data_IF_904772530027
#
_entry.id   IF_904772530027
#
_cell.length_a   1.000
_cell.length_b   1.000
_cell.length_c   1.000
_cell.angle_alpha   90.00
_cell.angle_beta   90.00
_cell.angle_gamma   90.00
#
_symmetry.space_group_name_H-M   'P 1'
#
loop_
_entity.id
_entity.type
_entity.pdbx_description
1 polymer ?
#
# COMPACT_ATOMS: atom_id res chain seq x y z
N UNK A 1 10.09 -5.90 -18.10
CA UNK A 1 8.70 -6.22 -18.24
C UNK A 1 7.86 -7.02 -19.13
N UNK A 2 7.56 -7.78 -19.08
CA UNK A 2 6.70 -8.12 -20.21
C UNK A 2 5.08 -9.12 -19.06
N UNK A 3 5.07 -9.24 -18.79
CA UNK A 3 4.13 -9.84 -17.63
C UNK A 3 3.28 -8.86 -16.14
N UNK A 4 2.03 -9.12 -16.37
CA UNK A 4 1.58 -8.42 -15.20
C UNK A 4 2.01 -9.01 -13.78
N UNK A 5 2.21 -10.01 -13.33
CA UNK A 5 2.92 -10.79 -12.49
C UNK A 5 4.15 -9.73 -12.03
N UNK A 6 5.02 -9.79 -12.85
CA UNK A 6 6.08 -9.00 -12.67
C UNK A 6 5.90 -6.98 -12.10
N UNK A 7 5.28 -6.79 -13.40
CA UNK A 7 4.57 -5.45 -12.52
C UNK A 7 4.04 -5.51 -11.23
N UNK A 8 3.32 -6.31 -10.70
CA UNK A 8 2.60 -6.16 -9.56
C UNK A 8 3.52 -6.79 -8.07
N UNK A 9 4.79 -7.52 -8.52
CA UNK A 9 5.80 -8.00 -7.89
C UNK A 9 6.58 -7.21 -7.43
N UNK A 10 7.32 -6.48 -8.54
CA UNK A 10 7.77 -5.02 -8.41
C UNK A 10 7.11 -4.40 -7.56
N UNK A 11 5.96 -3.47 -7.75
CA UNK A 11 5.11 -2.99 -7.05
C UNK A 11 4.87 -2.87 -5.55
N UNK A 12 5.10 -4.58 -5.05
CA UNK A 12 5.16 -5.46 -3.75
C UNK A 12 6.08 -5.32 -2.72
N UNK A 13 7.77 -5.27 -3.33
CA UNK A 13 8.66 -4.96 -3.41
C UNK A 13 9.07 -3.84 -2.90
N UNK A 14 8.28 -2.30 -3.69
CA UNK A 14 8.24 -1.31 -3.12
C UNK A 14 7.62 -0.81 -2.00
N UNK A 15 6.51 -1.81 -1.79
CA UNK A 15 5.26 -1.67 -0.83
C UNK A 15 5.80 -1.91 0.33
N UNK A 16 6.89 -2.98 0.83
CA UNK A 16 7.66 -2.82 1.50
C UNK A 16 7.99 -1.68 2.79
N UNK A 17 8.14 -1.64 3.81
CA UNK A 17 8.07 -0.16 4.88
C UNK A 17 9.92 -0.06 5.03
N UNK A 18 10.32 0.74 4.69
CA UNK A 18 11.61 0.49 4.94
C UNK A 18 11.95 0.11 6.68
N UNK A 19 12.80 -0.51 6.77
CA UNK A 19 13.51 -1.30 7.67
C UNK A 19 14.33 0.13 8.21
N UNK A 20 13.42 0.37 9.85
CA UNK A 20 14.41 1.16 10.72
C UNK A 20 15.62 0.72 11.32
N UNK A 21 16.41 0.99 10.94
CA UNK A 21 17.66 0.08 11.85
C UNK A 21 17.47 -0.12 13.38
N UNK A 22 16.84 0.37 13.76
CA UNK A 22 16.36 -0.11 15.53
C UNK A 22 14.75 0.33 15.64
N UNK A 23 13.81 -0.29 16.00
CA UNK A 23 12.07 -0.03 16.34
C UNK A 23 11.91 -0.37 18.02
N UNK A 24 11.36 -0.08 18.40
CA UNK A 24 10.49 -0.18 19.50
C UNK A 24 9.84 -1.66 19.63
N UNK A 25 9.98 -2.68 20.53
CA UNK A 25 9.27 -3.93 20.82
C UNK A 25 8.85 -3.95 22.60
N UNK A 26 7.54 -4.11 22.38
CA UNK A 26 6.86 -4.26 22.58
C UNK A 26 7.02 -5.87 23.94
N UNK A 27 6.98 -5.58 25.67
CA UNK A 27 7.43 -6.42 26.49
C UNK A 27 7.01 -7.61 26.23
N UNK A 28 5.46 -7.93 26.18
CA UNK A 28 4.87 -9.07 24.94
C UNK A 28 5.88 -10.11 24.57
N UNK A 29 6.35 -9.22 23.52
CA UNK A 29 7.01 -10.04 22.65
C UNK A 29 7.80 -10.76 23.12
N UNK A 30 8.86 -10.09 24.33
CA UNK A 30 10.40 -10.26 24.49
C UNK A 30 10.35 -11.56 26.04
N UNK A 31 8.94 -12.08 26.05
CA UNK A 31 8.68 -13.14 26.65
C UNK A 31 9.09 -14.77 25.89
N UNK A 32 9.16 -14.56 24.81
CA UNK A 32 9.34 -15.56 23.84
C UNK A 32 11.06 -15.08 23.39
N UNK A 33 11.45 -14.24 22.79
CA UNK A 33 12.30 -13.95 21.91
C UNK A 33 13.28 -12.41 22.43
N UNK A 34 14.19 -12.38 22.65
CA UNK A 34 14.90 -11.33 22.84
C UNK A 34 14.79 -9.97 22.18
N UNK A 35 14.38 -8.58 22.56
CA UNK A 35 14.54 -7.35 21.54
C UNK A 35 15.65 -7.75 20.04
N UNK A 36 16.68 -8.05 20.69
CA UNK A 36 17.70 -7.84 19.53
C UNK A 36 17.52 -9.09 18.56
N UNK A 37 17.37 -10.70 19.31
CA UNK A 37 16.79 -11.68 18.66
C UNK A 37 15.93 -11.50 17.34
N UNK A 38 14.92 -10.39 18.46
CA UNK A 38 13.27 -10.19 17.34
C UNK A 38 14.10 -9.30 16.05
N UNK A 39 14.90 -8.30 16.45
CA UNK A 39 15.61 -7.43 15.33
C UNK A 39 16.52 -8.04 14.31
N UNK A 40 17.22 -9.24 14.97
CA UNK A 40 18.00 -10.12 13.62
C UNK A 40 17.25 -10.58 12.96
N UNK A 41 15.78 -11.46 13.81
CA UNK A 41 15.38 -12.28 13.10
C UNK A 41 14.45 -11.72 11.72
N UNK A 42 14.17 -10.30 12.19
CA UNK A 42 13.05 -9.36 11.39
C UNK A 42 13.97 -8.78 10.02
N UNK A 43 15.09 -8.14 10.29
CA UNK A 43 16.26 -8.00 9.74
C UNK A 43 16.28 -9.07 8.29
N UNK A 44 16.69 -10.42 8.64
CA UNK A 44 16.48 -11.68 8.00
C UNK A 44 15.37 -11.37 6.84
N UNK A 45 14.33 -11.80 7.67
CA UNK A 45 12.90 -11.67 7.20
C UNK A 45 12.74 -10.81 6.13
N UNK A 46 13.27 -9.47 6.19
CA UNK A 46 13.18 -8.48 5.82
C UNK A 46 13.97 -8.37 3.74
N UNK A 47 15.20 -8.97 4.60
CA UNK A 47 16.14 -9.32 3.39
C UNK A 47 15.42 -10.50 1.97
N UNK A 48 14.86 -11.85 2.72
CA UNK A 48 14.47 -12.62 2.02
C UNK A 48 13.02 -12.15 1.38
N UNK A 49 12.42 -11.56 2.36
CA UNK A 49 10.92 -10.90 1.73
C UNK A 49 11.28 -10.18 -0.21
N UNK A 50 12.68 -8.95 0.79
CA UNK A 50 12.84 -8.32 -0.50
C UNK A 50 13.84 -8.97 -1.85
N UNK A 51 14.69 -9.80 -1.64
CA UNK A 51 14.63 -10.97 -2.64
C UNK A 51 13.42 -11.42 -3.21
N UNK A 52 12.50 -12.58 -2.63
CA UNK A 52 11.49 -13.26 -2.96
C UNK A 52 10.79 -11.91 -3.99
N UNK A 53 10.22 -10.69 -3.46
CA UNK A 53 9.51 -10.15 -4.90
C UNK A 53 10.02 -9.71 -5.71
N UNK A 54 11.93 -9.06 -5.45
CA UNK A 54 12.76 -9.09 -6.69
C UNK A 54 12.74 -10.39 -7.16
N UNK A 55 12.98 -11.60 -7.31
CA UNK A 55 12.93 -12.45 -8.12
C UNK A 55 11.62 -13.07 -8.80
N UNK A 56 10.71 -12.47 -8.14
CA UNK A 56 8.99 -12.12 -8.87
C UNK A 56 8.75 -11.84 -9.86
N UNK A 57 9.90 -10.27 -9.45
CA UNK A 57 10.01 -9.19 -10.82
C UNK A 57 10.72 -9.13 -12.05
N UNK A 58 11.69 -9.69 -11.54
CA UNK A 58 12.23 -10.46 -13.12
C UNK A 58 12.39 -11.72 -13.86
N UNK A 59 11.51 -12.97 -12.68
CA UNK A 59 11.28 -14.12 -13.30
C UNK A 59 10.02 -15.19 -12.82
N UNK A 60 8.96 -14.73 -13.24
CA UNK A 60 7.67 -14.57 -13.06
C UNK A 60 7.34 -16.26 -13.21
N UNK A 61 8.09 -16.99 -14.21
CA UNK A 61 8.03 -18.00 -14.77
C UNK A 61 8.62 -18.87 -13.69
N UNK A 62 10.13 -18.73 -13.54
CA UNK A 62 10.84 -19.56 -12.61
C UNK A 62 10.06 -19.66 -10.84
N UNK A 63 9.19 -18.56 -10.79
CA UNK A 63 8.85 -18.08 -9.61
C UNK A 63 6.98 -18.52 -9.40
N UNK A 64 6.16 -19.49 -10.25
CA UNK A 64 5.36 -20.35 -10.50
C UNK A 64 3.86 -19.09 -10.80
N UNK A 65 4.49 -18.06 -10.89
CA UNK A 65 3.36 -17.19 -11.18
C UNK A 65 3.10 -17.20 -12.48
N UNK A 66 1.71 -16.40 -12.87
CA UNK A 66 0.60 -16.01 -13.99
C UNK A 66 1.30 -15.06 -14.99
N UNK A 67 1.48 -16.38 -16.06
CA UNK A 67 2.34 -15.48 -17.04
C UNK A 67 1.36 -14.08 -18.12
N UNK A 68 0.86 -13.94 -17.86
CA UNK A 68 -0.14 -12.69 -18.91
C UNK A 68 0.54 -11.59 -19.09
N UNK A 69 0.37 -11.39 -20.55
CA UNK A 69 1.65 -10.67 -21.43
C UNK A 69 0.68 -9.13 -20.79
N UNK A 70 1.30 -8.06 -20.90
CA UNK A 70 1.03 -6.85 -20.66
C UNK A 70 0.02 -6.41 -21.96
N UNK A 71 0.64 -6.43 -22.76
CA UNK A 71 0.48 -6.03 -24.88
C UNK A 71 -0.95 -6.58 -24.92
N UNK A 72 -1.22 -8.19 -24.15
CA UNK A 72 -2.50 -9.04 -24.47
C UNK A 72 -3.98 -8.42 -23.96
N UNK A 73 -3.39 -7.85 -22.22
CA UNK A 73 -4.19 -7.69 -21.67
C UNK A 73 -3.94 -6.39 -20.85
N UNK A 74 -5.29 -5.89 -20.82
CA UNK A 74 -5.42 -4.49 -20.54
C UNK A 74 -5.43 -4.31 -19.19
N UNK A 75 -5.12 -2.88 -18.19
CA UNK A 75 -4.93 -2.99 -16.77
C UNK A 75 -6.16 -3.62 -16.17
N UNK A 76 -7.55 -3.88 -16.45
CA UNK A 76 -8.66 -3.71 -16.19
C UNK A 76 -9.37 -5.57 -16.36
N UNK A 77 -8.78 -6.07 -17.18
CA UNK A 77 -8.86 -7.85 -17.59
C UNK A 77 -8.54 -8.51 -16.64
N UNK A 78 -9.17 -9.23 -16.40
CA UNK A 78 -9.78 -10.31 -15.39
C UNK A 78 -7.83 -10.92 -15.32
N UNK A 79 -7.33 -10.94 -15.88
CA UNK A 79 -5.94 -11.85 -15.73
C UNK A 79 -5.31 -10.61 -14.77
N UNK A 80 -5.01 -9.27 -15.55
CA UNK A 80 -4.24 -8.04 -14.47
C UNK A 80 -4.96 -8.78 -13.33
N UNK A 81 -5.95 -8.97 -12.90
CA UNK A 81 -6.28 -9.14 -11.29
C UNK A 81 -5.81 -10.43 -10.79
N UNK A 82 -5.58 -11.49 -11.64
CA UNK A 82 -5.17 -12.66 -11.22
C UNK A 82 -4.05 -12.39 -10.80
N UNK A 83 -3.16 -11.45 -11.68
CA UNK A 83 -1.59 -12.00 -11.73
C UNK A 83 -1.26 -10.77 -10.23
N UNK A 84 -2.22 -9.96 -9.80
CA UNK A 84 -2.52 -8.56 -8.94
C UNK A 84 -1.92 -9.96 -7.34
N UNK A 85 -3.64 -10.20 -7.90
CA UNK A 85 -3.79 -11.09 -6.70
C UNK A 85 -2.09 -12.53 -6.22
N UNK A 86 -1.76 -12.73 -7.62
CA UNK A 86 -0.75 -13.82 -7.31
C UNK A 86 0.72 -13.24 -6.54
N UNK A 87 1.23 -11.87 -7.10
CA UNK A 87 2.16 -10.82 -6.31
C UNK A 87 1.97 -11.15 -5.25
N UNK A 88 1.24 -11.50 -4.15
CA UNK A 88 1.74 -11.78 -2.60
C UNK A 88 1.57 -13.26 -2.50
N UNK A 89 2.22 -14.22 -3.41
CA UNK A 89 1.94 -16.11 -3.04
C UNK A 89 2.93 -16.32 -1.96
N UNK A 90 3.96 -16.08 -1.76
CA UNK A 90 5.02 -16.50 -1.32
C UNK A 90 5.00 -15.80 0.40
N UNK A 91 4.33 -14.35 0.36
CA UNK A 91 4.12 -13.60 1.31
C UNK A 91 2.99 -14.40 2.20
N UNK A 92 1.93 -14.75 1.42
CA UNK A 92 0.72 -15.60 1.95
C UNK A 92 0.90 -17.43 2.57
N UNK A 93 1.77 -17.76 1.36
CA UNK A 93 2.50 -18.89 2.17
C UNK A 93 3.22 -18.17 3.57
N UNK A 94 4.36 -17.74 4.03
CA UNK A 94 5.12 -17.48 4.64
C UNK A 94 3.90 -17.26 5.72
N UNK A 95 3.10 -16.61 5.74
CA UNK A 95 1.76 -15.85 7.01
C UNK A 95 1.10 -17.19 7.26
N UNK A 96 1.11 -17.97 6.42
CA UNK A 96 0.46 -19.61 6.56
C UNK A 96 1.05 -20.42 7.08
N UNK A 97 2.76 -20.51 7.05
CA UNK A 97 3.57 -20.97 7.73
C UNK A 97 3.67 -20.98 9.80
N UNK A 98 3.72 -19.22 9.50
CA UNK A 98 3.78 -18.93 10.72
C UNK A 98 2.51 -18.99 11.86
N UNK A 99 1.08 -19.01 11.06
CA UNK A 99 0.07 -19.19 11.80
C UNK A 99 -0.16 -20.64 12.38
N UNK A 100 0.28 -21.99 11.07
CA UNK A 100 -0.05 -22.81 11.28
C UNK A 100 1.27 -23.91 11.74
N UNK A 101 2.39 -23.36 12.73
CA UNK A 101 3.28 -23.53 13.13
C UNK A 101 3.66 -23.26 14.55
N UNK A 102 4.15 -24.28 15.35
CA UNK A 102 4.71 -23.35 16.74
C UNK A 102 6.24 -24.22 16.69
N UNK A 103 7.18 -22.68 16.67
CA UNK A 103 8.45 -22.89 17.06
C UNK A 103 8.93 -24.06 17.77
N UNK A 104 10.11 -24.86 16.77
CA UNK A 104 10.02 -26.32 17.41
C UNK A 104 11.68 -25.80 18.34
N UNK A 105 12.10 -24.70 18.76
CA UNK A 105 13.58 -24.63 19.31
C UNK A 105 14.71 -24.78 18.83
N UNK A 106 14.51 -25.71 17.69
CA UNK A 106 15.61 -26.10 16.09
C UNK A 106 15.78 -25.34 14.97
N UNK A 107 15.40 -23.97 15.34
CA UNK A 107 15.07 -22.76 14.10
C UNK A 107 14.30 -23.19 13.43
N UNK A 108 13.39 -23.70 13.66
CA UNK A 108 12.11 -24.50 12.88
C UNK A 108 10.59 -24.18 12.96
N UNK A 109 9.58 -24.37 12.43
CA UNK A 109 7.96 -24.18 12.64
C UNK A 109 7.55 -25.81 12.65
N UNK A 110 7.41 -26.56 13.80
CA UNK A 110 6.74 -27.56 13.56
C UNK A 110 5.11 -26.92 12.53
N UNK A 111 4.85 -27.51 11.75
CA UNK A 111 3.33 -27.06 11.05
C UNK A 111 2.51 -27.87 10.84
N UNK A 112 1.64 -27.82 11.15
CA UNK A 112 0.38 -28.34 11.30
C UNK A 112 -0.23 -28.73 9.84
N UNK A 113 0.05 -29.88 8.89
CA UNK A 113 -0.26 -29.78 7.98
C UNK A 113 -2.31 -29.72 7.42
N UNK A 114 -2.66 -29.84 8.22
CA UNK A 114 -4.68 -29.83 8.63
C UNK A 114 -4.81 -27.86 8.20
N UNK A 115 -4.53 -27.23 9.13
CA UNK A 115 -4.23 -26.20 9.44
C UNK A 115 -3.32 -25.40 8.48
N UNK A 116 -2.26 -25.58 8.01
CA UNK A 116 -1.51 -25.06 6.46
C UNK A 116 -2.72 -25.43 5.45
N UNK A 117 -3.08 -26.34 4.83
CA UNK A 117 -4.08 -26.52 4.15
C UNK A 117 -4.97 -25.70 4.01
N UNK A 118 -5.83 -25.43 5.00
CA UNK A 118 -7.12 -24.19 5.44
C UNK A 118 -6.63 -23.14 5.33
N UNK A 119 -5.60 -22.55 5.66
CA UNK A 119 -5.04 -21.46 5.62
C UNK A 119 -4.90 -21.03 4.13
N UNK A 120 -4.13 -22.28 3.65
CA UNK A 120 -3.51 -21.69 2.29
C UNK A 120 -4.63 -21.80 1.06
N UNK A 121 -5.90 -22.57 1.29
CA UNK A 121 -6.72 -22.65 0.41
C UNK A 121 -7.58 -21.20 0.47
N UNK A 122 -7.99 -20.42 2.00
CA UNK A 122 -8.72 -19.75 2.31
C UNK A 122 -7.89 -17.96 1.29
N UNK A 123 -6.29 -18.57 1.55
CA UNK A 123 -5.37 -17.31 0.99
C UNK A 123 -5.59 -17.72 -0.28
N UNK A 124 -6.12 -19.08 -1.54
CA UNK A 124 -5.66 -18.99 -2.70
C UNK A 124 -4.70 -19.72 -2.79
N UNK A 125 -3.98 -19.78 -1.93
CA UNK A 125 -2.09 -20.41 -2.35
C UNK A 125 -2.31 -22.18 -2.64
N UNK A 126 -1.99 -22.13 -4.02
CA UNK A 126 -2.17 -23.41 -4.43
C UNK A 126 -0.83 -24.42 -4.44
N UNK A 127 -0.49 -25.65 -5.14
CA UNK A 127 0.87 -26.43 -4.98
C UNK A 127 1.78 -26.43 -3.90
N UNK A 128 1.58 -25.82 -2.86
CA UNK A 128 2.18 -25.95 -1.53
C UNK A 128 3.60 -26.20 -1.62
N UNK A 129 3.37 -27.88 -1.93
CA UNK A 129 5.17 -28.14 -1.73
C UNK A 129 5.71 -27.87 -2.97
N UNK A 130 5.69 -27.12 -3.89
CA UNK A 130 6.22 -26.47 -5.40
C UNK A 130 6.74 -25.52 -4.96
N UNK A 131 6.15 -24.45 -4.34
CA UNK A 131 6.25 -23.27 -3.84
C UNK A 131 7.36 -23.47 -2.27
N UNK A 132 7.17 -24.37 -1.81
CA UNK A 132 7.89 -25.06 -0.10
C UNK A 132 9.62 -25.33 -1.06
N UNK A 133 9.62 -25.62 -2.42
CA UNK A 133 10.70 -26.48 -2.99
C UNK A 133 11.38 -25.20 -3.15
N UNK A 134 10.69 -23.90 -4.02
CA UNK A 134 11.27 -22.70 -4.65
C UNK A 134 11.75 -21.74 -3.18
N UNK A 135 11.21 -21.68 -2.20
CA UNK A 135 11.75 -21.58 -0.82
C UNK A 135 13.34 -21.99 -0.43
N UNK A 136 13.52 -23.30 -0.62
CA UNK A 136 14.77 -23.34 -0.66
C UNK A 136 15.87 -23.28 -1.13
N UNK A 137 15.71 -22.25 -2.52
CA UNK A 137 16.60 -21.23 -2.73
C UNK A 137 16.92 -19.92 -2.03
N UNK A 138 15.87 -19.82 -1.13
CA UNK A 138 16.04 -18.49 -0.23
C UNK A 138 16.48 -19.64 1.45
N UNK A 139 16.85 -20.54 1.54
CA UNK A 139 17.63 -21.05 2.75
C UNK A 139 16.73 -21.92 3.95
N UNK A 140 15.21 -21.64 3.55
CA UNK A 140 14.40 -22.64 3.85
C UNK A 140 14.17 -24.08 4.20
N UNK A 141 14.22 -25.43 4.56
CA UNK A 141 13.77 -26.39 4.52
C UNK A 141 12.83 -26.80 5.16
N UNK A 142 11.89 -28.18 4.31
CA UNK A 142 11.07 -28.61 4.33
C UNK A 142 11.45 -30.34 4.81
N UNK A 143 11.03 -30.69 6.08
CA UNK A 143 11.31 -31.77 6.65
C UNK A 143 10.14 -32.65 6.57
N UNK A 144 9.57 -33.89 6.06
CA UNK A 144 8.61 -34.63 6.33
C UNK A 144 8.15 -34.43 4.89
N UNK A 145 8.39 -33.88 3.75
CA UNK A 145 7.89 -33.96 2.85
C UNK A 145 8.65 -35.49 1.48
N UNK A 146 7.95 -36.10 1.11
CA UNK A 146 8.20 -37.28 0.84
C UNK A 146 8.23 -36.57 -1.28
N UNK A 147 9.23 -36.91 -1.55
CA UNK A 147 9.74 -37.03 -3.19
C UNK A 147 9.03 -35.43 -3.28
N UNK A 148 9.29 -35.02 -2.64
CA UNK A 148 9.39 -33.18 -2.62
C UNK A 148 7.49 -33.09 -2.51
N UNK A 149 6.45 -33.55 -2.27
CA UNK A 149 5.25 -33.91 -1.86
C UNK A 149 4.89 -33.56 -0.33
N UNK A 150 3.60 -33.14 -0.27
CA UNK A 150 3.44 -33.46 1.71
C UNK A 150 2.36 -34.61 1.14
N UNK A 151 2.78 -35.90 2.23
CA UNK A 151 1.76 -37.24 1.76
C UNK A 151 0.55 -37.24 2.25
N UNK A 152 -0.07 -37.83 1.76
CA UNK A 152 -1.58 -37.71 2.39
C UNK A 152 -1.26 -38.18 3.65
N UNK A 153 -2.22 -37.80 4.77
CA UNK A 153 -2.22 -38.41 6.51
C UNK A 153 -0.96 -37.94 6.99
N UNK A 154 -0.20 -37.26 6.25
CA UNK A 154 0.85 -36.01 7.18
C UNK A 154 0.41 -35.38 8.09
N UNK A 155 0.52 -35.77 9.57
CA UNK A 155 0.10 -34.59 10.03
C UNK A 155 0.45 -33.23 10.83
N UNK A 156 2.23 -33.38 10.46
CA UNK A 156 3.08 -32.36 10.51
C UNK A 156 4.52 -32.56 9.97
N UNK A 157 4.36 -31.47 9.20
CA UNK A 157 5.65 -31.33 8.70
C UNK A 157 6.49 -30.54 9.18
N UNK A 158 8.31 -30.23 8.99
CA UNK A 158 9.14 -29.12 9.71
C UNK A 158 9.45 -28.00 8.78
N UNK A 159 9.42 -27.13 8.69
CA UNK A 159 9.99 -25.85 8.38
C UNK A 159 11.29 -25.27 8.92
N UNK A 160 12.28 -25.23 8.43
CA UNK A 160 12.87 -24.54 8.66
C UNK A 160 14.28 -23.64 8.28
N UNK A 161 14.62 -22.47 9.12
CA UNK A 161 15.55 -21.77 8.35
C UNK A 161 16.72 -21.72 8.90
N UNK A 162 18.22 -22.06 8.44
CA UNK A 162 19.03 -22.74 9.23
C UNK A 162 20.40 -21.53 9.11
N UNK A 163 20.40 -20.47 8.69
CA UNK A 163 21.42 -19.12 9.10
C UNK A 163 21.48 -18.47 9.52
N UNK A 164 19.54 -18.22 9.99
CA UNK A 164 19.30 -17.19 11.37
C UNK A 164 18.49 -18.19 12.22
N UNK A 165 18.75 -18.40 13.35
CA UNK A 165 18.09 -19.03 14.29
C UNK A 165 16.76 -18.47 14.59
N UNK A 166 16.46 -16.67 14.76
CA UNK A 166 15.44 -16.63 15.07
C UNK A 166 14.61 -16.09 13.69
N UNK A 167 14.54 -15.90 12.30
CA UNK A 167 13.73 -15.92 11.70
C UNK A 167 12.69 -16.35 11.42
N UNK A 168 12.70 -17.93 12.07
CA UNK A 168 11.34 -18.43 12.07
C UNK A 168 10.11 -17.82 13.44
N UNK A 169 11.35 -17.90 14.34
CA UNK A 169 10.45 -16.79 15.38
C UNK A 169 9.47 -15.85 15.55
N UNK A 170 10.55 -14.96 14.60
CA UNK A 170 9.69 -13.91 13.93
C UNK A 170 8.65 -13.71 13.00
N UNK A 171 9.10 -14.43 11.73
CA UNK A 171 7.86 -15.46 11.15
C UNK A 171 6.50 -15.47 11.47
N UNK A 172 6.52 -16.63 12.60
CA UNK A 172 5.71 -16.98 13.66
C UNK A 172 4.94 -15.75 14.80
N UNK A 173 6.27 -14.70 15.26
CA UNK A 173 5.32 -13.89 16.02
C UNK A 173 4.40 -12.81 15.33
N UNK A 174 4.69 -12.34 14.03
CA UNK A 174 4.23 -11.56 12.89
C UNK A 174 3.19 -12.15 12.75
N UNK A 175 3.29 -13.40 12.37
CA UNK A 175 1.90 -13.83 11.62
C UNK A 175 0.51 -14.62 12.60
N UNK A 176 0.86 -14.73 13.95
CA UNK A 176 0.18 -14.72 15.31
C UNK A 176 -0.17 -13.13 15.30
N UNK A 177 0.07 -11.54 15.82
CA UNK A 177 0.09 -10.90 15.99
C UNK A 177 -0.83 -9.86 14.52
N UNK A 178 -0.80 -10.11 13.41
CA UNK A 178 -1.66 -10.20 12.78
C UNK A 178 -2.97 -11.10 12.07
N UNK A 179 -2.90 -12.40 12.35
CA UNK A 179 -4.20 -12.92 12.56
C UNK A 179 -5.61 -12.35 13.80
N UNK A 180 -4.32 -11.93 14.95
CA UNK A 180 -5.23 -11.52 16.21
C UNK A 180 -6.23 -9.99 16.06
N UNK A 181 -4.87 -9.08 14.70
CA UNK A 181 -5.09 -7.97 14.55
C UNK A 181 -6.11 -7.66 13.47
N UNK A 182 -6.23 -8.78 12.47
CA UNK A 182 -6.60 -8.42 10.88
C UNK A 182 -5.90 -7.93 10.66
N UNK A 183 -4.24 -7.38 10.23
CA UNK A 183 -4.15 -6.52 9.69
C UNK A 183 -2.89 -7.32 8.59
N UNK A 184 -3.34 -8.59 7.52
CA UNK A 184 -2.71 -9.16 6.61
C UNK A 184 -1.97 -8.20 5.78
N UNK A 185 -2.48 -7.31 5.40
CA UNK A 185 -1.40 -6.63 4.33
C UNK A 185 -0.14 -5.68 4.92
N UNK A 186 0.06 -5.76 6.47
CA UNK A 186 1.11 -5.06 6.91
C UNK A 186 1.89 -6.72 7.10
N UNK A 187 1.48 -7.66 7.35
CA UNK A 187 2.62 -8.67 7.45
C UNK A 187 2.96 -8.59 6.05
N UNK A 188 2.57 -8.88 5.16
CA UNK A 188 3.09 -8.42 2.97
C UNK A 188 4.25 -7.30 3.10
N UNK A 189 3.94 -6.14 3.87
CA UNK A 189 5.08 -5.13 4.20
C UNK A 189 6.12 -4.96 4.62
N UNK A 190 5.93 -6.36 5.80
CA UNK A 190 6.68 -6.12 7.05
C UNK A 190 6.52 -5.11 7.71
N UNK A 191 5.73 -4.60 8.02
CA UNK A 191 5.50 -3.61 9.25
C UNK A 191 5.75 -3.66 10.69
N UNK A 192 6.83 -2.99 10.92
CA UNK A 192 8.15 -3.02 11.80
C UNK A 192 6.90 -3.05 13.40
N UNK A 193 6.27 -1.70 13.15
CA UNK A 193 5.27 -1.09 13.98
C UNK A 193 3.84 -2.19 14.68
N UNK A 194 3.94 -3.46 13.72
CA UNK A 194 3.19 -4.35 14.11
C UNK A 194 3.75 -5.26 15.78
N UNK A 195 4.98 -4.63 16.20
CA UNK A 195 5.52 -5.04 17.26
C UNK A 195 5.52 -3.92 18.34
N UNK A 196 4.83 -2.49 17.94
CA UNK A 196 5.20 -1.63 19.37
C UNK A 196 3.96 -1.73 20.15
N UNK A 197 2.79 -2.46 19.69
CA UNK A 197 1.91 -2.51 21.20
C UNK A 197 1.75 -4.07 21.36
N UNK A 198 0.52 -4.83 21.89
CA UNK A 198 0.42 -6.08 22.97
C UNK A 198 -0.36 -6.53 21.21
N UNK A 199 -0.63 -8.00 21.90
CA UNK A 199 -0.57 -9.04 20.73
C UNK A 199 -2.24 -8.51 20.17
N UNK A 200 -2.90 -8.04 20.99
CA UNK A 200 -4.34 -7.67 20.53
C UNK A 200 -4.97 -6.48 19.82
N UNK A 201 -3.57 -5.82 19.76
CA UNK A 201 -4.13 -4.50 19.71
C UNK A 201 -2.71 -3.97 18.43
N UNK A 202 -3.19 -2.94 17.61
CA UNK A 202 -2.20 -2.05 16.63
C UNK A 202 -2.46 -0.60 16.74
N UNK A 203 -2.15 0.34 17.17
CA UNK A 203 -2.62 1.55 17.24
C UNK A 203 -1.92 2.69 15.95
N UNK A 204 -1.14 1.76 14.95
CA UNK A 204 -0.37 2.75 13.74
C UNK A 204 -1.59 2.46 12.49
N UNK A 205 -1.29 3.05 11.44
CA UNK A 205 -2.17 3.02 10.16
C UNK A 205 -3.34 3.58 10.41
N UNK A 206 -3.48 4.52 11.38
CA UNK A 206 -5.00 5.04 11.68
C UNK A 206 -5.02 6.26 11.24
N UNK A 207 -3.94 7.37 10.64
CA UNK A 207 -3.86 8.63 10.26
C UNK A 207 -2.90 8.47 8.91
N UNK A 208 -2.61 9.67 8.69
CA UNK A 208 -1.46 9.76 7.52
C UNK A 208 -0.13 9.08 7.27
N UNK A 209 0.23 8.15 8.77
CA UNK A 209 1.08 6.50 8.48
C UNK A 209 0.21 5.67 7.79
N UNK A 210 -1.04 5.70 7.56
CA UNK A 210 -1.99 5.00 6.40
C UNK A 210 -1.07 4.18 5.02
N UNK A 211 -0.69 5.98 4.63
CA UNK A 211 -0.24 6.23 3.64
C UNK A 211 1.40 6.63 3.18
N UNK A 212 1.82 7.25 4.39
CA UNK A 212 3.21 7.94 4.97
C UNK A 212 4.47 6.91 4.96
N UNK A 213 3.94 5.67 5.97
CA UNK A 213 4.97 4.37 6.19
C UNK A 213 5.32 3.97 4.96
N UNK A 214 4.80 4.03 3.31
CA UNK A 214 5.02 3.40 2.15
C UNK A 214 5.74 4.54 1.23
N UNK A 215 5.71 5.52 1.91
CA UNK A 215 7.37 6.77 0.88
C UNK A 215 8.69 6.07 1.30
N UNK A 216 9.22 6.47 0.21
CA UNK A 216 10.38 6.33 0.70
C UNK A 216 11.32 7.73 0.63
N UNK A 217 10.53 8.76 0.71
CA UNK A 217 11.20 9.99 0.44
C UNK A 217 10.88 10.81 1.81
N UNK A 218 11.81 10.98 2.99
CA UNK A 218 11.43 11.41 3.81
C UNK A 218 11.06 13.31 3.85
N UNK A 219 11.23 13.93 2.72
CA UNK A 219 10.15 15.07 2.25
C UNK A 219 8.77 14.64 1.98
N UNK A 220 8.40 13.35 1.40
CA UNK A 220 6.87 13.11 1.38
C UNK A 220 6.63 12.77 2.31
N UNK A 221 6.60 12.09 3.08
CA UNK A 221 6.43 11.79 4.60
C UNK A 221 6.15 13.35 5.17
N UNK A 222 7.04 13.98 5.47
CA UNK A 222 7.09 15.29 6.03
C UNK A 222 5.56 16.23 5.45
N UNK A 223 5.58 15.99 3.78
CA UNK A 223 4.82 16.61 3.17
C UNK A 223 3.16 16.36 3.63
N UNK A 224 3.07 15.04 3.57
CA UNK A 224 1.53 14.03 3.90
C UNK A 224 1.45 14.81 5.01
N UNK A 225 2.39 14.63 5.95
CA UNK A 225 2.14 14.91 8.03
C UNK A 225 1.47 16.14 7.70
N UNK A 226 2.11 17.72 6.73
CA UNK A 226 1.43 18.51 7.16
C UNK A 226 0.06 18.86 6.51
N UNK A 227 0.15 18.10 5.30
CA UNK A 227 -1.03 17.94 4.79
C UNK A 227 -2.36 17.53 5.43
N UNK A 228 -2.07 16.52 6.05
CA UNK A 228 -3.22 15.45 6.98
C UNK A 228 -3.69 16.71 8.32
N UNK A 229 -2.87 17.27 8.84
CA UNK A 229 -2.97 18.20 10.08
C UNK A 229 -3.31 19.21 9.57
N UNK A 230 -3.10 19.81 8.71
CA UNK A 230 -3.65 20.88 7.92
C UNK A 230 -5.54 21.24 7.63
N UNK A 231 -5.48 19.71 6.50
CA UNK A 231 -6.96 19.28 7.06
C UNK A 231 -7.84 19.21 7.77
N UNK A 232 -7.03 18.47 9.17
CA UNK A 232 -7.80 18.80 9.73
C UNK A 232 -8.00 19.55 10.70
N UNK A 233 -7.19 20.55 11.00
CA UNK A 233 -7.24 21.63 11.36
C UNK A 233 -8.89 22.78 10.88
N UNK A 234 -8.67 22.59 9.24
CA UNK A 234 -9.39 22.95 8.32
C UNK A 234 -10.99 22.40 8.85
N UNK A 235 -11.04 21.15 9.78
CA UNK A 235 -11.89 20.28 9.57
C UNK A 235 -12.72 19.60 8.76
N UNK A 236 -12.12 19.12 8.15
CA UNK A 236 -12.14 17.88 6.90
C UNK A 236 -12.30 16.90 7.93
N UNK A 237 -12.90 16.03 7.37
CA UNK A 237 -13.39 14.80 7.89
C UNK A 237 -12.54 13.58 6.56
N UNK A 238 -11.74 12.42 6.79
CA UNK A 238 -11.16 11.65 6.54
C UNK A 238 -11.91 9.83 6.45
N UNK A 239 -11.74 9.63 5.43
CA UNK A 239 -12.00 7.55 5.30
C UNK A 239 -10.04 7.78 4.77
N UNK A 240 -10.06 6.13 5.12
CA UNK A 240 -8.85 5.25 4.80
C UNK A 240 -9.27 4.48 3.45
N UNK A 241 -9.06 4.42 2.33
CA UNK A 241 -9.36 3.42 1.12
C UNK A 241 -8.11 3.00 0.30
N UNK A 242 -7.88 1.60 0.07
CA UNK A 242 -6.88 1.01 -0.63
C UNK A 242 -7.17 0.63 -2.24
N UNK A 243 -6.40 1.03 -3.29
CA UNK A 243 -6.46 0.90 -4.14
C UNK A 243 -5.44 -0.01 -4.80
N UNK A 244 -5.49 -0.36 -6.09
CA UNK A 244 -4.34 -1.51 -6.73
C UNK A 244 -2.72 -1.02 -6.67
N UNK A 245 -2.14 0.11 -6.67
CA UNK A 245 -1.47 0.57 -6.53
C UNK A 245 -0.75 1.15 -5.28
N UNK A 246 -1.69 1.21 -4.51
CA UNK A 246 -1.49 1.53 -2.97
C UNK A 246 -2.43 2.44 -2.09
N UNK A 247 -2.65 2.53 -1.05
CA UNK A 247 -3.74 3.12 0.20
C UNK A 247 -3.43 4.91 -0.78
N UNK A 248 -4.55 5.44 0.36
CA UNK A 248 -5.09 6.76 0.36
C UNK A 248 -6.12 6.97 0.95
N UNK A 249 -5.92 7.79 1.26
CA UNK A 249 -6.92 8.60 2.67
C UNK A 249 -7.59 9.73 1.85
N UNK A 250 -8.81 9.78 1.76
CA UNK A 250 -10.05 10.74 1.55
C UNK A 250 -10.39 11.86 1.94
N UNK A 251 -10.23 12.84 2.41
CA UNK A 251 -10.56 14.10 2.81
C UNK A 251 -12.64 14.77 2.52
N UNK A 252 -13.12 14.92 3.17
CA UNK A 252 -14.69 15.29 2.67
C UNK A 252 -15.09 16.86 3.91
N UNK A 253 -15.69 17.67 3.18
CA UNK A 253 -15.83 18.99 4.24
C UNK A 253 -16.85 18.79 5.01
N UNK A 254 -17.93 17.62 5.32
CA UNK A 254 -18.88 16.95 6.25
C UNK A 254 -18.26 15.44 6.58
N UNK A 255 -18.84 14.76 8.16
CA UNK A 255 -18.99 13.66 8.21
C UNK A 255 -19.63 12.94 7.58
N UNK A 256 -20.80 13.70 6.86
CA UNK A 256 -22.13 12.75 6.51
C UNK A 256 -21.83 12.07 5.05
N UNK A 257 -20.89 13.04 4.43
CA UNK A 257 -20.18 12.78 3.35
C UNK A 257 -19.30 11.79 3.07
N UNK A 258 -18.24 12.16 4.13
CA UNK A 258 -17.28 10.66 4.36
C UNK A 258 -17.60 9.27 4.65
N UNK A 259 -19.37 9.54 5.51
CA UNK A 259 -19.70 8.01 5.78
C UNK A 259 -20.04 7.99 4.49
N UNK A 260 -20.97 8.22 3.30
CA UNK A 260 -20.80 8.05 2.10
C UNK A 260 -20.55 7.92 1.23
N UNK A 261 -19.13 8.08 1.44
CA UNK A 261 -17.92 8.06 0.63
C UNK A 261 -18.10 8.41 -0.77
N UNK A 262 -19.09 9.85 -0.72
CA UNK A 262 -19.07 10.80 -1.98
C UNK A 262 -17.76 11.25 -2.89
N UNK A 263 -17.96 12.55 -3.37
CA UNK A 263 -16.78 13.09 -3.84
C UNK A 263 -15.70 14.03 -2.78
N UNK A 264 -15.26 13.05 -2.15
CA UNK A 264 -14.35 14.06 -1.72
C UNK A 264 -13.26 14.86 -2.14
N UNK A 265 -13.09 16.05 -1.73
CA UNK A 265 -12.12 17.08 -2.15
C UNK A 265 -10.54 17.19 -2.05
N UNK A 266 -10.29 16.31 -1.73
CA UNK A 266 -8.77 15.81 -1.46
C UNK A 266 -8.53 14.43 -1.48
N UNK A 267 -7.53 13.62 -1.83
CA UNK A 267 -6.74 12.37 -2.13
C UNK A 267 -5.35 12.82 -1.44
N UNK A 268 -4.75 12.52 -0.26
CA UNK A 268 -3.44 12.09 -0.27
C UNK A 268 -3.00 10.40 -0.73
N UNK A 269 -2.23 10.53 -1.63
CA UNK A 269 -2.44 8.73 -2.03
C UNK A 269 -0.72 8.42 -1.77
N UNK A 270 -1.01 7.12 -1.66
CA UNK A 270 0.70 6.43 -2.38
C UNK A 270 0.36 5.61 -3.06
N UNK A 271 0.79 6.62 -4.24
CA UNK A 271 0.24 5.36 -5.72
C UNK A 271 1.59 5.41 -5.63
N UNK A 272 2.14 3.81 -6.25
CA UNK A 272 3.24 3.01 -6.69
C UNK A 272 4.28 3.70 -5.68
N UNK A 273 3.86 3.88 -4.69
CA UNK A 273 4.23 4.56 -3.15
C UNK A 273 4.93 5.73 -3.42
N UNK A 274 4.64 6.34 -4.34
CA UNK A 274 5.03 7.76 -4.40
C UNK A 274 3.82 9.06 -3.27
N UNK A 275 4.13 9.85 -3.32
CA UNK A 275 2.92 11.18 -2.40
C UNK A 275 2.62 11.17 -4.17
N UNK A 276 0.94 11.50 -3.87
CA UNK A 276 0.46 12.24 -4.89
C UNK A 276 -0.94 12.82 -4.13
N UNK A 277 -0.97 14.24 -4.31
CA UNK A 277 -2.52 15.15 -3.60
C UNK A 277 -3.34 15.28 -4.92
N UNK A 278 -4.29 14.51 -4.86
CA UNK A 278 -5.54 15.23 -6.03
C UNK A 278 -6.29 15.59 -4.91
N UNK A 279 -6.63 16.72 -5.94
CA UNK A 279 -7.68 18.53 -5.21
C UNK A 279 -8.86 18.71 -6.51
N UNK A 280 -10.04 18.93 -5.19
CA UNK A 280 -10.76 19.48 -6.40
C UNK A 280 -11.29 20.95 -6.42
N UNK A 281 -11.14 21.73 -7.69
CA UNK A 281 -11.52 23.11 -7.63
C UNK A 281 -12.63 23.27 -8.51
N UNK A 282 -13.91 24.06 -7.69
CA UNK A 282 -15.23 23.79 -8.37
C UNK A 282 -15.32 24.72 -9.13
N UNK A 283 -14.82 25.81 -9.35
CA UNK A 283 -14.59 27.31 -9.91
C UNK A 283 -13.33 27.49 -9.53
N UNK A 284 -12.49 27.42 -10.59
CA UNK A 284 -10.98 27.54 -10.95
C UNK A 284 -11.03 29.17 -11.03
N UNK A 285 -11.75 29.60 -11.77
CA UNK A 285 -11.65 31.21 -12.27
C UNK A 285 -11.15 32.30 -10.72
N UNK A 286 -12.65 31.47 -10.22
CA UNK A 286 -12.13 32.25 -8.64
C UNK A 286 -11.05 32.27 -8.08
N UNK A 287 -10.23 31.06 -8.46
CA UNK A 287 -8.67 31.28 -7.76
C UNK A 287 -7.41 31.50 -8.60
N UNK A 288 -7.93 31.88 -9.83
CA UNK A 288 -7.22 32.63 -10.72
C UNK A 288 -5.99 33.73 -10.18
N UNK A 289 -6.34 34.45 -9.18
CA UNK A 289 -5.82 35.78 -9.13
C UNK A 289 -4.73 34.91 -8.37
N UNK A 290 -5.27 34.07 -7.14
CA UNK A 290 -4.43 33.47 -6.19
C UNK A 290 -3.45 32.56 -6.93
N UNK A 291 -3.87 31.63 -7.58
CA UNK A 291 -2.77 31.00 -8.17
C UNK A 291 -1.92 31.79 -9.00
N UNK A 292 -1.96 32.70 -10.05
CA UNK A 292 -0.87 33.49 -10.32
C UNK A 292 0.11 33.95 -9.75
N UNK A 293 0.07 34.08 -8.81
CA UNK A 293 0.77 34.59 -7.36
C UNK A 293 1.42 33.46 -6.44
N UNK A 294 0.94 32.46 -7.11
CA UNK A 294 1.82 31.20 -6.00
C UNK A 294 3.44 31.37 -6.79
N UNK A 295 4.14 30.29 -6.19
CA UNK A 295 5.71 30.00 -6.56
C UNK A 295 5.57 29.36 -7.66
N UNK A 296 6.46 29.09 -8.49
CA UNK A 296 6.37 28.53 -9.92
C UNK A 296 5.83 27.61 -10.13
N UNK A 297 6.65 26.65 -9.07
CA UNK A 297 6.14 24.89 -8.95
C UNK A 297 4.84 24.63 -8.90
N UNK A 298 4.55 25.84 -8.08
CA UNK A 298 2.71 25.49 -8.08
C UNK A 298 2.45 25.58 -9.00
N UNK A 299 2.43 27.38 -9.38
CA UNK A 299 1.54 27.64 -10.82
C UNK A 299 1.69 26.67 -11.76
N UNK A 300 3.01 26.09 -11.94
CA UNK A 300 3.29 25.22 -13.26
C UNK A 300 2.41 24.01 -13.00
N UNK A 301 2.25 23.48 -12.27
CA UNK A 301 1.41 22.22 -12.17
C UNK A 301 -0.09 22.61 -12.12
N UNK A 302 -0.74 24.35 -12.47
CA UNK A 302 -2.27 24.37 -13.07
C UNK A 302 -1.99 24.56 -14.60
N UNK A 303 -0.98 24.85 -15.35
CA UNK A 303 -0.13 25.06 -16.82
C UNK A 303 -0.88 23.17 -17.56
N UNK A 304 -0.84 22.86 -16.60
CA UNK A 304 -0.87 20.86 -17.52
C UNK A 304 -2.71 20.82 -18.01
N UNK A 305 -2.35 20.29 -19.22
CA UNK A 305 -4.01 20.34 -19.70
C UNK A 305 -3.73 18.39 -19.80
N UNK A 306 -5.41 18.05 -19.09
CA UNK A 306 -5.24 16.62 -19.63
C UNK A 306 -5.75 16.35 -20.96
N UNK A 307 -5.53 15.19 -21.03
CA UNK A 307 -5.39 14.15 -22.51
C UNK A 307 -6.97 13.98 -22.66
N UNK A 308 -7.72 13.68 -21.55
CA UNK A 308 -9.20 13.44 -21.50
C UNK A 308 -9.98 12.13 -21.83
N UNK A 309 -10.84 11.34 -21.75
CA UNK A 309 -11.50 10.65 -22.47
C UNK A 309 -12.45 10.89 -23.40
N UNK A 310 -12.81 9.61 -24.34
CA UNK A 310 -13.68 9.44 -25.47
C UNK A 310 -14.88 10.52 -25.06
N UNK A 311 -15.36 10.98 -23.67
CA UNK A 311 -16.59 11.45 -23.59
C UNK A 311 -15.80 13.51 -23.88
N UNK A 312 -14.83 13.72 -23.90
CA UNK A 312 -14.62 14.91 -23.78
C UNK A 312 -14.65 15.65 -25.42
N UNK A 313 -15.18 16.77 -25.50
CA UNK A 313 -15.30 17.58 -26.29
C UNK A 313 -17.12 17.22 -26.91
N UNK A 314 -17.61 15.95 -26.29
CA UNK A 314 -18.95 15.69 -26.48
C UNK A 314 -19.91 16.15 -25.19
N UNK A 315 -20.19 14.90 -24.39
CA UNK A 315 -20.93 14.89 -23.12
C UNK A 315 -20.63 15.18 -21.65
N UNK A 316 -18.73 15.62 -21.53
CA UNK A 316 -18.41 15.56 -20.29
C UNK A 316 -18.65 16.50 -19.57
N UNK A 317 -19.65 16.28 -18.50
CA UNK A 317 -20.08 17.50 -18.13
C UNK A 317 -19.60 18.04 -16.36
N UNK A 318 -18.33 16.74 -16.43
CA UNK A 318 -17.73 16.44 -14.95
C UNK A 318 -16.50 17.27 -15.11
N UNK A 319 -16.21 17.90 -16.77
CA UNK A 319 -15.08 18.15 -16.81
C UNK A 319 -14.61 19.96 -16.59
N UNK A 320 -13.82 20.80 -16.74
CA UNK A 320 -13.42 21.59 -16.37
C UNK A 320 -12.44 22.69 -17.81
N UNK A 321 -12.62 23.81 -18.12
CA UNK A 321 -11.65 24.37 -18.71
C UNK A 321 -11.74 26.19 -18.22
N UNK A 322 -10.31 26.41 -18.02
CA UNK A 322 -10.25 28.14 -18.14
C UNK A 322 -8.58 28.28 -18.74
N UNK A 323 -8.81 29.41 -18.79
CA UNK A 323 -7.76 30.19 -19.25
C UNK A 323 -6.77 30.62 -18.54
N UNK A 324 -5.31 30.06 -18.54
CA UNK A 324 -4.07 30.97 -18.10
C UNK A 324 -2.87 30.74 -18.63
N UNK A 325 -2.20 32.50 -18.71
CA UNK A 325 -1.23 32.57 -19.76
C UNK A 325 -1.60 32.37 -21.13
N UNK A 326 -2.47 32.87 -21.90
CA UNK A 326 -3.25 32.30 -23.04
C UNK A 326 -3.33 31.03 -23.69
N UNK A 327 -3.12 30.11 -22.16
CA UNK A 327 -3.32 28.63 -22.53
C UNK A 327 -5.01 28.18 -22.53
N UNK A 328 -5.40 27.83 -23.11
CA UNK A 328 -6.67 27.26 -22.82
C UNK A 328 -6.50 25.75 -21.94
N UNK A 329 -6.61 25.52 -20.98
CA UNK A 329 -6.58 24.26 -20.43
C UNK A 329 -7.86 23.37 -20.30
N UNK A 330 -7.94 22.38 -20.04
CA UNK A 330 -8.58 21.29 -19.82
C UNK A 330 -8.90 20.17 -18.91
N UNK A 331 -9.28 20.28 -17.67
CA UNK A 331 -9.52 18.62 -16.69
C UNK A 331 -10.35 18.19 -16.49
N UNK A 332 -9.81 17.32 -15.93
CA UNK A 332 -11.12 15.76 -16.17
C UNK A 332 -11.63 15.73 -14.79
N UNK A 333 -12.47 15.64 -14.40
CA UNK A 333 -13.26 15.64 -13.23
C UNK A 333 -14.04 14.57 -12.88
N UNK A 334 -14.09 13.45 -13.90
CA UNK A 334 -15.16 11.74 -14.41
C UNK A 334 -14.90 10.77 -12.70
N UNK A 335 -13.40 11.18 -12.75
CA UNK A 335 -13.14 9.68 -12.24
C UNK A 335 -11.95 10.33 -10.89
N UNK A 336 -11.43 11.28 -10.84
CA UNK A 336 -10.55 11.65 -9.42
C UNK A 336 -10.96 13.15 -9.62
N UNK A 337 -10.67 13.55 -8.56
CA UNK A 337 -10.51 15.10 -8.45
C UNK A 337 -9.88 15.84 -9.45
N UNK A 338 -9.90 16.89 -10.23
CA UNK A 338 -9.41 17.23 -11.64
C UNK A 338 -8.34 18.02 -11.28
N UNK A 339 -7.26 17.86 -10.29
CA UNK A 339 -5.94 18.53 -9.78
C UNK A 339 -5.29 17.39 -9.29
N UNK A 340 -3.94 17.08 -9.53
CA UNK A 340 -3.33 16.45 -9.19
C UNK A 340 -1.68 17.38 -8.51
N UNK A 341 -0.82 17.14 -7.73
CA UNK A 341 0.23 17.79 -7.32
C UNK A 341 1.40 16.25 -6.52
N UNK A 342 2.87 16.71 -6.72
CA UNK A 342 3.17 16.20 -5.71
C UNK A 342 4.08 17.39 -4.91
N UNK A 343 3.08 17.66 -4.01
CA UNK A 343 3.75 18.65 -3.03
C UNK A 343 5.08 18.30 -1.97
N UNK A 344 5.76 19.65 -2.64
CA UNK A 344 6.81 19.34 -1.55
C UNK A 344 6.35 20.17 0.13
N UNK A 345 6.99 20.31 1.06
CA UNK A 345 6.78 20.93 2.52
C UNK A 345 6.00 21.88 2.87
N UNK A 346 7.40 22.89 1.69
CA UNK A 346 6.79 24.54 1.78
C UNK A 346 5.60 24.94 0.67
N UNK A 347 5.24 23.69 0.01
CA UNK A 347 4.11 23.95 -0.86
C UNK A 347 2.62 23.62 -0.96
N UNK A 348 2.46 22.98 0.12
CA UNK A 348 1.18 22.03 -0.11
C UNK A 348 0.14 22.56 0.05
N UNK A 349 -0.17 24.06 0.96
CA UNK A 349 -0.47 24.93 1.54
C UNK A 349 -1.33 25.77 0.30
N UNK A 350 -0.11 26.19 -0.75
CA UNK A 350 -1.04 26.91 -2.09
C UNK A 350 -1.99 26.03 -2.56
N UNK A 351 -2.06 24.49 -2.82
CA UNK A 351 -2.88 23.65 -3.42
C UNK A 351 -4.39 23.81 -2.80
N UNK A 352 -4.65 23.54 -1.11
CA UNK A 352 -5.46 23.42 -0.02
C UNK A 352 -5.89 24.68 -0.57
N UNK A 353 -5.45 25.89 -0.23
CA UNK A 353 -5.84 27.27 -0.49
C UNK A 353 -6.58 27.65 -1.68
N UNK A 354 -5.75 26.94 -2.85
CA UNK A 354 -6.10 27.91 -3.93
C UNK A 354 -7.99 26.27 -4.61
N UNK A 355 -8.10 25.25 -3.94
CA UNK A 355 -9.17 24.73 -4.14
C UNK A 355 -10.44 25.25 -3.17
N UNK A 356 -9.77 26.01 -1.56
CA UNK A 356 -10.76 26.68 -1.09
C UNK A 356 -11.52 27.54 -1.64
N UNK A 357 -10.52 28.28 -1.94
CA UNK A 357 -10.66 29.40 -2.66
C UNK A 357 -11.92 29.23 -3.51
N UNK A 358 -11.83 28.84 -4.77
CA UNK A 358 -12.10 28.35 -5.74
C UNK A 358 -13.69 27.71 -5.39
N UNK A 359 -13.87 27.43 -3.93
CA UNK A 359 -15.12 26.64 -3.24
C UNK A 359 -15.73 27.50 -2.70
N UNK A 360 -15.52 28.70 -2.33
CA UNK A 360 -16.24 29.79 -1.71
C UNK A 360 -17.47 30.06 -2.70
N UNK A 361 -18.26 30.10 -1.85
CA UNK A 361 -19.39 30.65 -2.29
C UNK A 361 -19.71 32.52 -2.61
N UNK A 362 -19.72 33.09 -3.67
CA UNK A 362 -19.44 34.59 -3.52
C UNK A 362 -20.37 34.87 -3.00
N UNK A 363 -20.34 35.80 -1.72
CA UNK A 363 -21.18 36.37 -1.10
C UNK A 363 -21.77 37.25 -1.58
N UNK A 364 -22.81 37.31 -2.86
CA UNK A 364 -23.65 37.99 -3.25
C UNK A 364 -24.70 39.10 -1.97
N UNK A 365 -23.36 40.35 -1.76
CA UNK A 365 -24.35 41.00 -0.79
C UNK A 365 -25.97 41.53 -2.13
N UNK A 366 -26.86 41.12 -1.27
CA UNK A 366 -27.85 41.98 -1.93
C UNK A 366 -28.10 43.03 -1.05
N UNK A 367 -27.30 43.87 -1.82
CA UNK A 367 -27.69 45.42 -1.85
C UNK A 367 -29.48 45.56 -2.44
N UNK A 368 -30.36 45.25 -1.22
CA UNK A 368 -31.52 45.45 -1.33
C UNK A 368 -31.48 47.05 -1.52
N UNK A 369 -32.13 48.10 -2.47
CA UNK A 369 -31.87 49.42 -2.88
C UNK A 369 -33.41 49.45 -2.19
#
# INVERSE_FOLDING_TARGET
MKYWAERWAELRQKEMVDFPEEFFIHDEFTTLCSPDDIMRGFSELYEVLHRIYGDMAQDAEGMLLPLFDMQEYDYFAKETRVSREASYKYAKLLYALGCSGEPDHKCGLLVNVNELNRLCKELKVTNISRHLTILENYGFTAEGLETGRIKKGTEDITVRYLNNTHLMDVLYLMAKKVRCTNRLTDFFRLHYKLFADDWNTAAFGNGVDFVSDLYKSEQDKLSAQYIHKELLSRNYFFSRQTWNEGPQIRYYKSEADCKRNTNARFWLTSMDTNLLLYFRISNVEKALDYIKNCPERVFNTFLVSDKGCQKRGTECVSGITYTLQDKTIWRCGCCNPNFQAVPLPEDYIYYINAAEIGDMRSLQYKCEL
#
